data_IF_521268924038
#
_entry.id   IF_521268924038
#
_cell.length_a   1.000
_cell.length_b   1.000
_cell.length_c   1.000
_cell.angle_alpha   90.00
_cell.angle_beta   90.00
_cell.angle_gamma   90.00
#
_symmetry.space_group_name_H-M   'P 1'
#
loop_
_entity.id
_entity.type
_entity.pdbx_description
1 polymer ?
#
# COMPACT_ATOMS: atom_id res chain seq x y z
N UNK A 1 0.81 -8.53 6.79
CA UNK A 1 1.56 -9.81 7.46
C UNK A 1 2.57 -9.71 5.98
N UNK A 2 2.40 -9.81 5.01
CA UNK A 2 2.98 -10.30 3.66
C UNK A 2 3.95 -8.58 3.83
N UNK A 3 2.93 -7.62 3.25
CA UNK A 3 4.14 -6.22 3.20
C UNK A 3 5.26 -5.48 4.58
N UNK A 4 4.52 -5.70 5.54
CA UNK A 4 5.28 -5.81 7.18
C UNK A 4 6.43 -6.48 7.29
N UNK A 5 6.14 -7.72 6.67
CA UNK A 5 7.55 -8.93 6.52
C UNK A 5 8.61 -8.47 6.01
N UNK A 6 8.58 -7.59 4.73
CA UNK A 6 9.09 -6.58 3.91
C UNK A 6 9.55 -5.08 5.17
N UNK A 7 9.62 -5.03 6.03
CA UNK A 7 9.64 -3.39 6.44
C UNK A 7 8.77 -2.36 6.09
N UNK A 8 7.74 -2.73 5.13
CA UNK A 8 6.95 -1.51 4.42
C UNK A 8 6.06 -1.29 5.92
N UNK A 9 5.15 -0.13 6.18
CA UNK A 9 3.79 0.11 6.64
C UNK A 9 2.42 -0.34 5.86
N UNK A 10 1.73 -1.14 6.57
CA UNK A 10 0.41 -1.72 5.81
C UNK A 10 -0.93 -1.44 6.08
N UNK A 11 -1.91 -0.58 5.81
CA UNK A 11 -2.93 0.03 6.34
C UNK A 11 -4.10 -1.27 5.60
N UNK A 12 -5.13 -1.65 6.25
CA UNK A 12 -6.27 -2.29 5.60
C UNK A 12 -7.20 -1.01 5.73
N UNK A 13 -7.98 -0.98 4.71
CA UNK A 13 -9.40 -0.20 4.59
C UNK A 13 -10.41 -1.03 4.39
N UNK A 14 -11.37 -1.27 4.60
CA UNK A 14 -12.76 -1.97 4.64
C UNK A 14 -13.76 -0.48 3.74
N UNK A 15 -14.34 -0.87 2.43
CA UNK A 15 -15.03 -0.18 1.42
C UNK A 15 -16.05 -0.72 1.35
N UNK A 16 -17.19 -0.17 1.61
CA UNK A 16 -18.45 -0.66 1.43
C UNK A 16 -18.93 -0.29 -0.38
N UNK A 17 -19.38 -1.00 -1.08
CA UNK A 17 -19.42 -0.15 -2.50
C UNK A 17 -21.38 -0.04 -1.83
N UNK A 18 -21.65 0.54 -3.29
CA UNK A 18 -23.10 0.94 -3.06
C UNK A 18 -24.39 -0.32 -3.43
N UNK A 19 -24.02 -1.14 -3.83
CA UNK A 19 -24.89 -2.62 -4.00
C UNK A 19 -23.92 -3.22 -2.65
N UNK A 20 -23.27 -3.22 -1.76
CA UNK A 20 -23.54 -3.63 -0.51
C UNK A 20 -22.38 -4.63 -0.32
N UNK A 21 -21.25 -4.36 -0.91
CA UNK A 21 -20.05 -5.14 -1.08
C UNK A 21 -18.92 -4.65 -0.27
N UNK A 22 -18.49 -5.50 0.76
CA UNK A 22 -17.25 -5.03 1.45
C UNK A 22 -15.66 -5.22 0.95
N UNK A 23 -15.00 -4.36 0.80
CA UNK A 23 -14.15 -4.71 -0.30
C UNK A 23 -12.52 -4.32 0.57
N UNK A 24 -11.85 -5.55 0.80
CA UNK A 24 -10.58 -5.23 1.81
C UNK A 24 -9.88 -4.44 0.63
N UNK A 25 -9.36 -3.32 1.35
CA UNK A 25 -8.27 -2.43 0.01
C UNK A 25 -6.89 -2.74 1.09
N UNK A 26 -5.86 -2.46 0.52
CA UNK A 26 -4.37 -2.57 1.24
C UNK A 26 -4.03 -1.35 0.79
N UNK A 27 -3.24 -0.29 1.69
CA UNK A 27 -2.15 0.52 1.88
C UNK A 27 -0.99 0.53 2.03
N UNK A 28 0.12 1.19 1.38
CA UNK A 28 1.39 1.40 2.15
C UNK A 28 1.73 2.29 2.06
N UNK A 29 1.57 3.01 2.84
CA UNK A 29 1.59 4.87 2.87
C UNK A 29 3.07 5.35 2.91
N UNK A 30 4.01 5.49 3.19
CA UNK A 30 5.31 5.44 2.62
C UNK A 30 6.77 4.52 2.68
N UNK A 31 7.54 4.39 2.00
CA UNK A 31 8.54 3.41 1.50
C UNK A 31 9.31 3.13 3.08
N UNK A 32 10.13 2.02 3.42
CA UNK A 32 10.58 1.47 4.36
C UNK A 32 11.32 2.01 5.19
N UNK A 33 12.12 3.36 4.39
CA UNK A 33 13.38 4.07 4.62
C UNK A 33 13.04 5.34 5.03
N UNK A 34 11.71 5.64 4.63
CA UNK A 34 11.30 7.05 4.67
C UNK A 34 10.96 7.34 6.31
N UNK A 35 11.99 7.73 6.81
CA UNK A 35 12.31 8.17 8.30
C UNK A 35 11.34 9.41 8.49
N UNK A 36 10.59 9.17 9.73
CA UNK A 36 9.58 10.51 10.29
C UNK A 36 10.91 11.85 10.47
N UNK A 37 11.65 11.90 9.80
CA UNK A 37 13.01 12.89 10.07
C UNK A 37 13.41 13.58 8.97
N UNK A 38 12.39 14.02 7.69
CA UNK A 38 12.91 14.75 6.78
C UNK A 38 11.66 15.59 6.73
N UNK A 39 11.53 16.21 7.59
CA UNK A 39 10.84 17.66 7.88
C UNK A 39 10.59 18.00 9.30
N UNK A 40 11.58 18.56 9.89
CA UNK A 40 10.87 19.25 10.82
C UNK A 40 9.88 20.58 10.64
N UNK A 41 9.22 20.44 9.70
CA UNK A 41 8.26 20.98 8.84
C UNK A 41 6.70 20.25 9.07
N UNK A 42 5.98 20.73 10.13
CA UNK A 42 4.69 20.02 10.39
C UNK A 42 3.67 20.54 9.19
N UNK A 43 4.13 19.71 7.76
CA UNK A 43 3.44 19.76 6.73
C UNK A 43 3.53 18.14 5.88
N UNK A 44 2.09 17.72 6.48
CA UNK A 44 1.82 16.27 6.45
C UNK A 44 2.27 16.12 4.58
N UNK A 45 3.17 15.44 4.44
CA UNK A 45 3.60 15.15 3.11
C UNK A 45 2.79 14.77 1.78
N UNK A 46 2.04 15.26 1.12
CA UNK A 46 0.94 14.68 0.65
C UNK A 46 1.31 14.01 -0.60
N UNK A 47 1.57 12.51 -0.42
CA UNK A 47 2.03 11.84 -0.96
C UNK A 47 1.25 11.69 -2.66
N UNK A 48 1.01 11.69 -3.96
CA UNK A 48 0.36 11.04 -5.03
C UNK A 48 -0.05 9.72 -4.72
N UNK A 49 -1.66 9.47 -4.66
CA UNK A 49 -2.10 7.86 -4.92
C UNK A 49 -1.36 7.57 -5.99
N UNK A 50 -1.26 5.95 -6.10
CA UNK A 50 -1.48 5.13 -6.53
C UNK A 50 -2.25 4.08 -6.39
N UNK A 51 -3.27 3.55 -7.85
CA UNK A 51 -4.24 2.38 -7.12
C UNK A 51 -3.71 1.40 -8.51
N UNK A 52 -3.21 0.43 -7.48
CA UNK A 52 -3.15 -0.80 -8.39
C UNK A 52 -3.93 -1.82 -8.25
N UNK A 53 -4.63 -2.18 -9.33
CA UNK A 53 -5.73 -3.26 -9.69
C UNK A 53 -5.18 -4.64 -10.24
N UNK A 54 -5.51 -5.55 -9.59
CA UNK A 54 -5.00 -6.81 -9.89
C UNK A 54 -6.06 -7.65 -11.10
N UNK A 55 -5.70 -8.79 -11.81
CA UNK A 55 -6.31 -8.73 -13.34
C UNK A 55 -7.18 -10.05 -12.57
N UNK A 56 -8.31 -10.67 -13.29
CA UNK A 56 -8.93 -11.76 -13.78
C UNK A 56 -8.06 -13.09 -12.67
N UNK A 57 -9.36 -13.27 -11.41
CA UNK A 57 -9.10 -14.54 -10.75
C UNK A 57 -7.63 -14.53 -9.83
N UNK A 58 -6.96 -13.14 -9.48
CA UNK A 58 -6.11 -12.92 -8.94
C UNK A 58 -6.58 -11.64 -7.80
N UNK A 59 -5.42 -10.98 -6.95
CA UNK A 59 -5.80 -10.59 -5.42
C UNK A 59 -4.43 -9.28 -5.51
N UNK A 60 -4.79 -8.35 -4.65
CA UNK A 60 -3.73 -7.43 -4.46
C UNK A 60 -2.34 -7.90 -4.31
N UNK A 61 -2.26 -9.51 -3.59
CA UNK A 61 -1.12 -9.77 -3.15
C UNK A 61 -0.02 -10.01 -4.70
N UNK A 62 -0.38 -9.51 -6.23
CA UNK A 62 0.06 -9.98 -7.33
C UNK A 62 1.11 -8.67 -7.10
N UNK A 63 0.77 -7.10 -6.82
CA UNK A 63 1.77 -6.02 -7.03
C UNK A 63 2.66 -6.31 -5.42
N UNK A 64 3.18 -7.06 -4.39
CA UNK A 64 3.57 -7.34 -3.37
C UNK A 64 4.17 -8.61 -2.75
N UNK A 65 4.17 -9.67 -3.67
CA UNK A 65 4.64 -11.49 -3.51
C UNK A 65 5.88 -11.05 -3.44
N UNK A 66 6.88 -10.61 -4.51
CA UNK A 66 7.75 -10.93 -4.64
C UNK A 66 8.98 -9.96 -3.86
N UNK A 67 10.38 -10.03 -3.99
CA UNK A 67 11.11 -9.03 -3.57
C UNK A 67 10.51 -8.04 -3.38
N UNK A 68 11.03 -6.81 -2.31
CA UNK A 68 11.06 -5.11 -2.95
C UNK A 68 11.39 -4.58 -3.89
N UNK A 69 12.38 -4.82 -4.59
CA UNK A 69 12.87 -4.54 -5.66
C UNK A 69 12.41 -5.11 -7.39
N UNK A 70 11.45 -6.20 -6.93
CA UNK A 70 10.51 -7.21 -8.04
C UNK A 70 9.11 -7.10 -8.05
N UNK A 71 8.68 -5.95 -7.28
CA UNK A 71 7.67 -5.92 -7.12
C UNK A 71 6.93 -4.50 -7.30
N UNK A 72 5.91 -4.17 -8.23
CA UNK A 72 5.60 -2.43 -8.03
C UNK A 72 5.03 -1.95 -7.23
N UNK A 73 3.95 -2.61 -5.97
CA UNK A 73 3.96 -2.21 -4.74
C UNK A 73 5.06 -1.52 -4.21
N UNK A 74 5.96 -1.54 -3.96
CA UNK A 74 7.54 -1.15 -3.39
C UNK A 74 7.94 -0.10 -4.16
N UNK A 75 7.71 0.37 -5.12
CA UNK A 75 8.45 1.17 -5.84
C UNK A 75 7.97 2.68 -5.76
#
# INVERSE_FOLDING_TARGET
>A
QLIQSKGYPCEEHKVLTKDGYILGVFRISHGRNSSSSSSSSSTAVTRRPVLLQHGLLDTATTWVMNLPNQSLGYI
#
